data_IF_565635012359
#
_entry.id   IF_565635012359
#
_cell.length_a   1.000
_cell.length_b   1.000
_cell.length_c   1.000
_cell.angle_alpha   90.00
_cell.angle_beta   90.00
_cell.angle_gamma   90.00
#
_symmetry.space_group_name_H-M   'P 1'
#
loop_
_entity.id
_entity.type
_entity.pdbx_description
1 polymer ?
#
# COMPACT_ATOMS: atom_id res chain seq x y z
N UNK A 1 2.54 29.57 -19.73
CA UNK A 1 2.26 29.09 -18.45
C UNK A 1 1.89 27.52 -18.43
N UNK A 2 2.25 26.51 -17.94
CA UNK A 2 1.55 25.28 -17.70
C UNK A 2 -0.05 25.14 -17.23
N UNK A 3 -0.97 24.85 -17.55
CA UNK A 3 -2.17 24.44 -16.64
C UNK A 3 -1.79 23.76 -15.76
N UNK A 4 -2.60 23.44 -14.39
CA UNK A 4 -2.07 22.83 -12.88
C UNK A 4 -2.70 21.28 -13.88
N UNK A 5 -3.23 21.08 -14.76
CA UNK A 5 -3.17 19.52 -14.94
C UNK A 5 -1.86 18.93 -15.65
N UNK A 6 -1.36 20.16 -16.52
CA UNK A 6 -0.31 19.71 -17.65
C UNK A 6 0.72 19.16 -16.34
N UNK A 7 1.13 19.42 -14.94
CA UNK A 7 1.86 19.30 -14.12
C UNK A 7 1.20 18.24 -13.42
N UNK A 8 0.75 17.64 -13.64
CA UNK A 8 0.06 16.39 -12.70
C UNK A 8 0.06 15.13 -13.74
N UNK A 9 0.15 15.66 -15.48
CA UNK A 9 0.34 14.81 -16.32
C UNK A 9 -1.23 14.37 -17.00
N UNK A 10 -1.15 13.13 -17.05
CA UNK A 10 -2.24 12.99 -17.56
C UNK A 10 -3.44 11.68 -16.34
N UNK A 11 -3.06 12.35 -15.06
CA UNK A 11 -3.72 11.69 -13.89
C UNK A 11 -5.11 12.50 -13.59
N UNK A 12 -4.87 13.68 -13.91
CA UNK A 12 -5.97 14.68 -13.36
C UNK A 12 -7.09 14.28 -14.47
N UNK A 13 -6.67 14.75 -15.45
CA UNK A 13 -8.14 14.01 -16.06
C UNK A 13 -7.83 12.50 -17.35
N UNK A 14 -7.55 12.39 -16.42
CA UNK A 14 -8.17 10.47 -16.73
C UNK A 14 -9.35 10.93 -16.65
N UNK A 15 -9.86 9.73 -17.86
CA UNK A 15 -11.40 9.31 -17.30
C UNK A 15 -11.77 7.98 -16.27
N UNK A 16 -12.73 8.24 -15.34
CA UNK A 16 -12.49 7.58 -14.34
C UNK A 16 -12.86 6.39 -14.47
N UNK A 17 -12.78 5.49 -15.67
CA UNK A 17 -13.23 3.89 -16.01
C UNK A 17 -11.82 3.45 -15.82
N UNK A 18 -10.81 4.78 -16.23
CA UNK A 18 -8.75 4.23 -16.65
C UNK A 18 -8.60 3.85 -15.15
N UNK A 19 -9.03 4.86 -14.18
CA UNK A 19 -8.60 5.05 -12.46
C UNK A 19 -9.68 3.71 -12.05
N UNK A 20 -10.54 2.85 -12.60
CA UNK A 20 -11.53 1.73 -12.12
C UNK A 20 -11.19 0.53 -12.67
N UNK A 21 -10.59 0.79 -13.56
CA UNK A 21 -9.76 -0.36 -14.68
C UNK A 21 -8.44 -0.67 -13.94
N UNK A 22 -8.37 -1.71 -13.49
CA UNK A 22 -7.17 -2.45 -12.99
C UNK A 22 -6.11 -3.03 -14.27
N UNK A 23 -5.51 -2.27 -15.32
CA UNK A 23 -5.14 -2.12 -16.59
C UNK A 23 -3.50 -2.54 -16.10
N UNK A 24 -2.33 -2.57 -17.30
CA UNK A 24 -1.28 -2.94 -17.19
C UNK A 24 -0.78 -1.39 -16.64
N UNK A 25 -1.10 -0.16 -16.83
CA UNK A 25 -0.74 0.92 -16.67
C UNK A 25 -0.88 1.47 -15.15
N UNK A 26 -1.78 1.22 -14.84
CA UNK A 26 -2.12 1.11 -13.54
C UNK A 26 -1.11 0.29 -12.74
N UNK A 27 -1.28 -0.92 -12.87
CA UNK A 27 -0.46 -2.01 -12.31
C UNK A 27 1.20 -1.66 -12.16
N UNK A 28 1.99 -1.12 -13.67
CA UNK A 28 2.76 -0.08 -13.44
C UNK A 28 2.70 0.65 -12.73
N UNK A 29 2.48 1.71 -12.27
CA UNK A 29 2.36 2.79 -11.25
C UNK A 29 2.46 1.99 -10.20
N UNK A 30 1.85 1.32 -9.72
CA UNK A 30 1.50 1.08 -7.90
C UNK A 30 2.95 -0.14 -8.08
N UNK A 31 3.30 -0.62 -8.98
CA UNK A 31 4.71 -0.96 -9.18
C UNK A 31 6.33 -0.44 -8.63
N UNK A 32 6.17 0.57 -9.57
CA UNK A 32 6.52 1.99 -9.07
C UNK A 32 6.82 2.61 -8.40
N UNK A 33 5.65 2.70 -7.25
CA UNK A 33 5.22 3.28 -6.10
C UNK A 33 5.63 2.82 -5.48
N UNK A 34 5.56 1.65 -5.38
CA UNK A 34 6.31 0.53 -4.03
C UNK A 34 7.70 0.20 -4.35
N UNK A 35 7.97 0.13 -5.40
CA UNK A 35 9.62 0.06 -5.41
C UNK A 35 10.44 1.50 -5.32
N UNK A 36 9.62 2.16 -5.69
CA UNK A 36 10.48 3.69 -5.51
C UNK A 36 10.13 4.28 -3.93
N UNK A 37 9.42 3.50 -3.14
CA UNK A 37 9.06 3.93 -1.39
C UNK A 37 10.35 3.71 -0.85
N UNK A 38 11.13 4.88 0.01
CA UNK A 38 12.13 5.00 0.69
C UNK A 38 11.09 4.84 2.15
N UNK A 39 11.44 4.05 3.05
CA UNK A 39 10.80 3.36 4.56
C UNK A 39 12.45 3.81 4.99
N UNK A 40 11.90 4.30 5.76
CA UNK A 40 13.07 5.35 6.83
C UNK A 40 12.75 3.54 7.79
N UNK A 41 13.89 3.96 9.14
CA UNK A 41 13.65 2.97 10.02
C UNK A 41 12.48 3.64 10.92
N UNK A 42 11.94 4.30 10.86
CA UNK A 42 10.62 5.19 11.78
C UNK A 42 9.53 4.64 10.90
N UNK A 43 9.70 4.40 9.22
CA UNK A 43 8.00 3.83 8.72
C UNK A 43 7.91 2.27 8.79
N UNK A 44 9.22 2.03 8.91
CA UNK A 44 9.19 0.25 9.18
C UNK A 44 8.83 -0.28 10.55
N UNK A 45 8.78 0.79 11.45
CA UNK A 45 8.69 0.75 12.59
C UNK A 45 7.24 0.34 12.71
N UNK A 46 6.67 1.52 12.06
CA UNK A 46 5.25 2.06 11.85
C UNK A 46 4.50 0.74 11.23
N UNK A 47 5.15 0.29 10.12
CA UNK A 47 4.22 -0.97 9.38
C UNK A 47 4.35 -1.99 10.05
N UNK A 48 5.55 -2.54 10.66
CA UNK A 48 5.28 -3.65 11.88
C UNK A 48 4.47 -3.73 12.73
N UNK A 49 4.04 -2.35 13.58
CA UNK A 49 3.62 -2.23 14.54
C UNK A 49 1.91 -2.23 13.83
N UNK A 50 1.57 -1.43 12.95
CA UNK A 50 0.60 -2.08 12.04
C UNK A 50 0.11 -3.37 11.74
N UNK A 51 1.05 -4.56 10.74
CA UNK A 51 0.84 -5.76 10.54
C UNK A 51 0.90 -6.81 11.98
N UNK A 52 1.46 -6.03 12.79
CA UNK A 52 1.27 -6.79 14.67
C UNK A 52 -0.31 -6.89 15.16
N UNK A 53 -0.77 -5.79 14.24
CA UNK A 53 -2.18 -5.75 15.16
C UNK A 53 -3.10 -6.43 14.29
N UNK A 54 -2.80 -5.80 13.04
CA UNK A 54 -4.00 -6.94 11.96
C UNK A 54 -3.66 -8.37 12.10
N UNK A 55 -2.21 -9.17 12.08
CA UNK A 55 -2.13 -10.22 12.56
C UNK A 55 -2.50 -11.12 13.70
N UNK A 56 -2.31 -10.23 14.61
CA UNK A 56 -2.97 -10.58 16.21
C UNK A 56 -4.58 -10.43 15.85
N UNK A 57 -5.14 -9.79 15.64
CA UNK A 57 -6.76 -9.73 15.03
C UNK A 57 -7.56 -10.93 15.05
N UNK A 58 -7.50 -11.93 14.26
CA UNK A 58 -7.86 -13.55 14.36
C UNK A 58 -7.96 -14.00 15.99
N UNK A 59 -7.20 -13.67 16.48
CA UNK A 59 -6.78 -14.35 18.30
C UNK A 59 -7.56 -13.33 18.90
N UNK A 60 -7.89 -12.26 18.83
CA UNK A 60 -8.59 -11.36 19.93
C UNK A 60 -9.43 -10.23 18.83
N UNK A 61 -10.80 -11.21 18.72
CA UNK A 61 -11.79 -10.65 18.18
C UNK A 61 -12.58 -9.39 18.15
N UNK A 62 -12.50 -8.29 17.50
CA UNK A 62 -12.99 -7.01 17.67
C UNK A 62 -14.10 -6.50 16.83
N UNK A 63 -14.61 -5.66 16.98
CA UNK A 63 -15.71 -5.18 16.02
C UNK A 63 -15.00 -4.40 14.78
N UNK A 64 -13.54 -3.92 14.92
CA UNK A 64 -13.01 -3.49 14.01
C UNK A 64 -11.14 -2.68 14.44
N UNK A 65 -10.76 -2.71 13.58
CA UNK A 65 -9.55 -1.99 14.03
C UNK A 65 -9.45 -0.75 13.17
N UNK A 66 -9.31 0.45 13.90
CA UNK A 66 -9.32 1.78 13.18
C UNK A 66 -7.38 2.14 13.10
N UNK A 67 -7.12 2.74 12.04
CA UNK A 67 -5.83 3.00 12.31
C UNK A 67 -5.59 5.03 11.84
N UNK A 68 -5.10 5.61 12.68
CA UNK A 68 -5.36 7.15 12.00
C UNK A 68 -3.74 7.27 11.81
N UNK A 69 -3.88 7.74 10.28
CA UNK A 69 -2.07 8.37 10.00
C UNK A 69 -1.97 10.19 10.14
N UNK A 70 -1.15 9.91 10.50
CA UNK A 70 -1.00 11.73 10.64
C UNK A 70 0.18 12.28 10.48
N UNK A 71 0.34 13.34 9.81
CA UNK A 71 1.86 13.84 9.34
C UNK A 71 1.84 15.10 8.75
N UNK A 72 2.85 15.63 8.42
CA UNK A 72 2.69 17.05 7.91
C UNK A 72 2.27 16.92 6.21
N UNK A 73 2.09 18.06 5.85
CA UNK A 73 1.95 17.84 4.20
C UNK A 73 2.75 17.49 3.33
N UNK A 74 2.64 16.87 2.84
CA UNK A 74 3.90 16.14 1.71
C UNK A 74 4.93 14.80 2.73
N UNK A 75 4.27 14.35 3.63
CA UNK A 75 5.22 13.45 4.72
C UNK A 75 4.74 11.78 4.32
N UNK A 76 4.19 11.93 2.93
CA UNK A 76 4.05 10.71 2.59
C UNK A 76 2.96 9.90 2.96
N UNK A 77 1.95 10.46 3.64
CA UNK A 77 0.86 9.54 4.13
C UNK A 77 -0.54 8.78 3.54
N UNK A 78 -0.41 9.56 2.18
CA UNK A 78 -0.85 8.31 0.97
C UNK A 78 -0.14 7.29 0.66
N UNK A 79 0.83 7.75 0.33
CA UNK A 79 1.47 6.52 0.03
C UNK A 79 1.51 5.31 0.75
N UNK A 80 1.64 5.70 1.84
CA UNK A 80 2.04 5.15 3.52
C UNK A 80 0.34 3.98 3.25
N UNK A 81 -0.69 4.30 3.10
CA UNK A 81 -1.73 4.13 2.89
C UNK A 81 -2.20 3.36 1.71
N UNK A 82 -2.14 3.60 0.45
CA UNK A 82 -1.66 2.91 -0.32
C UNK A 82 -1.31 1.35 -0.37
N UNK A 83 -0.03 1.96 0.10
CA UNK A 83 0.91 1.02 -0.21
C UNK A 83 0.67 -0.59 0.97
N UNK A 84 -0.03 0.28 2.46
CA UNK A 84 -0.50 -1.05 3.57
C UNK A 84 -1.98 -1.23 2.83
N UNK A 85 -2.72 -0.87 1.92
CA UNK A 85 -3.92 -1.81 1.64
C UNK A 85 -3.34 -2.45 0.41
N UNK A 86 -2.29 -2.00 -0.58
CA UNK A 86 -2.15 -3.08 -1.39
C UNK A 86 -1.68 -4.55 -1.09
N UNK A 87 -0.84 -3.94 0.15
CA UNK A 87 -0.43 -5.64 0.31
C UNK A 87 -0.83 -6.23 1.34
N UNK A 88 -2.26 -5.91 1.93
CA UNK A 88 -3.21 -6.55 2.41
C UNK A 88 -4.25 -7.25 1.76
N UNK A 89 -4.57 -6.52 0.27
CA UNK A 89 -5.41 -6.91 -0.29
C UNK A 89 -4.11 -7.89 -0.97
N UNK A 90 -3.36 -8.20 -0.92
CA UNK A 90 -2.77 -9.07 -2.21
C UNK A 90 -2.65 -8.83 -3.27
N UNK A 91 -2.83 -8.02 -3.67
CA UNK A 91 -2.79 -7.07 -5.25
C UNK A 91 -1.81 -7.86 -5.79
N UNK A 92 -2.83 -8.06 -7.43
CA UNK A 92 -1.31 -8.07 -8.52
C UNK A 92 -0.85 -7.33 -9.00
N UNK A 93 0.30 -7.85 -9.45
CA UNK A 93 0.99 -6.20 -9.92
C UNK A 93 1.65 -6.89 -11.27
N UNK A 94 1.35 -7.03 -12.33
CA UNK A 94 2.05 -7.90 -13.23
C UNK A 94 2.06 -8.85 -12.76
N UNK A 95 3.19 -10.14 -13.20
CA UNK A 95 4.18 -10.96 -13.11
C UNK A 95 4.00 -11.12 -11.31
N UNK A 96 4.05 -9.74 -10.87
CA UNK A 96 4.61 -10.10 -9.28
C UNK A 96 3.33 -9.66 -8.51
N UNK A 97 3.34 -9.47 -7.11
CA UNK A 97 2.29 -9.04 -6.04
C UNK A 97 2.76 -8.05 -5.37
N UNK A 98 1.93 -6.95 -4.87
CA UNK A 98 2.51 -6.18 -3.95
C UNK A 98 3.01 -6.21 -2.56
N UNK A 99 2.52 -7.39 -2.07
CA UNK A 99 3.23 -8.08 -0.88
C UNK A 99 4.89 -8.64 -1.33
N UNK A 100 5.03 -9.24 -2.26
CA UNK A 100 6.49 -9.67 -3.25
C UNK A 100 7.57 -8.03 -3.19
N UNK A 101 6.90 -7.10 -3.72
CA UNK A 101 7.56 -5.95 -3.80
C UNK A 101 8.05 -5.10 -2.49
N UNK A 102 6.50 -5.13 -1.79
CA UNK A 102 6.75 -4.51 -0.46
C UNK A 102 7.70 -5.59 0.08
N UNK A 103 7.95 -6.35 0.37
CA UNK A 103 8.83 -7.17 1.24
C UNK A 103 10.44 -6.88 0.99
N UNK A 104 10.60 -6.92 -0.78
CA UNK A 104 11.72 -6.73 -1.38
C UNK A 104 12.14 -5.20 -0.76
N UNK A 105 10.98 -3.91 -0.79
CA UNK A 105 11.44 -2.77 -0.51
C UNK A 105 12.37 -2.77 0.32
N UNK A 106 11.25 -3.07 1.40
CA UNK A 106 11.45 -2.75 2.79
C UNK A 106 12.59 -3.70 3.32
N UNK A 107 13.24 -4.57 3.02
CA UNK A 107 14.38 -5.68 3.42
C UNK A 107 14.14 -5.59 4.83
N UNK A 108 13.27 -5.96 5.13
CA UNK A 108 12.87 -6.50 6.57
C UNK A 108 12.16 -7.56 6.95
N UNK A 109 13.14 -8.53 7.87
CA UNK A 109 12.61 -9.81 8.32
C UNK A 109 11.52 -9.40 9.02
N UNK A 110 11.33 -8.75 10.25
CA UNK A 110 9.97 -8.51 10.90
C UNK A 110 8.75 -8.32 9.75
N UNK A 111 8.76 -7.54 9.03
CA UNK A 111 7.92 -7.38 8.23
C UNK A 111 7.95 -8.64 7.22
N UNK A 112 8.93 -8.96 6.57
CA UNK A 112 8.46 -10.14 5.47
C UNK A 112 7.38 -11.50 6.43
N UNK A 113 8.26 -11.22 7.52
CA UNK A 113 7.26 -12.89 8.43
C UNK A 113 5.63 -11.80 8.71
N UNK A 114 5.17 -11.30 9.37
CA UNK A 114 4.26 -10.53 9.33
C UNK A 114 3.25 -10.58 8.00
N UNK A 115 3.45 -9.89 7.06
CA UNK A 115 3.43 -10.13 5.70
C UNK A 115 2.49 -11.24 5.11
N UNK A 116 3.61 -12.08 5.36
CA UNK A 116 3.54 -13.59 4.94
C UNK A 116 1.85 -14.30 5.65
N UNK A 117 2.40 -14.32 6.91
CA UNK A 117 1.51 -14.45 8.19
C UNK A 117 0.01 -14.11 7.55
N UNK A 118 0.16 -13.01 7.15
CA UNK A 118 -1.28 -12.16 7.52
C UNK A 118 -2.05 -12.48 5.77
N UNK A 119 -1.20 -12.74 4.83
CA UNK A 119 -1.30 -12.94 3.03
C UNK A 119 -2.19 -14.79 3.57
N UNK A 120 -1.31 -14.92 4.14
CA UNK A 120 -1.88 -17.22 4.27
C UNK A 120 -3.07 -17.29 5.34
N UNK A 121 -3.15 -16.41 6.15
CA UNK A 121 -4.33 -16.48 6.98
C UNK A 121 -5.62 -15.50 6.88
N UNK A 122 -4.99 -14.76 6.08
CA UNK A 122 -6.31 -13.38 6.60
C UNK A 122 -6.84 -13.28 5.15
N UNK A 123 -7.97 -13.46 4.92
CA UNK A 123 -8.26 -12.85 3.55
C UNK A 123 -8.58 -11.33 3.62
N UNK A 124 -8.25 -10.16 2.31
CA UNK A 124 -8.25 -8.77 2.63
C UNK A 124 -9.10 -8.66 1.69
N UNK A 125 -9.94 -7.51 1.34
CA UNK A 125 -10.37 -6.52 0.54
C UNK A 125 -10.36 -5.55 0.62
N UNK A 126 -9.19 -4.12 -0.26
CA UNK A 126 -9.28 -3.35 0.02
C UNK A 126 -10.06 -2.49 -0.88
N UNK A 127 -10.60 -1.01 -0.42
CA UNK A 127 -11.29 -0.11 -0.89
C UNK A 127 -10.36 0.91 -1.06
N UNK A 128 -9.85 1.94 -2.24
CA UNK A 128 -8.66 2.90 -2.28
C UNK A 128 -9.48 3.58 -2.43
N UNK A 129 -9.86 5.15 -1.73
CA UNK A 129 -10.54 6.22 -2.49
C UNK A 129 -9.61 7.14 -3.41
#
# INVERSE_FOLDING_TARGET
MKKIVELFENQIDRPIEEVIKVDQANERAVATEIDEYVATESIRDQFTMVFKEIAEAPAHPREGIGIWISGFFGSGKSSFAKILGYTLANRKVGIATAPALFKKTMADDRITALVDSINTRIPFEAVIF
#
